data_IF_000918106108
#
_entry.id   IF_000918106108
#
_cell.length_a   1.000
_cell.length_b   1.000
_cell.length_c   1.000
_cell.angle_alpha   90.00
_cell.angle_beta   90.00
_cell.angle_gamma   90.00
#
_symmetry.space_group_name_H-M   'P 1'
#
loop_
_entity.id
_entity.type
_entity.pdbx_description
1 polymer ?
#
# COMPACT_ATOMS: atom_id res chain seq x y z
N UNK A 1 20.80 -2.14 -3.43
CA UNK A 1 20.04 -2.14 -4.96
C UNK A 1 18.57 -2.86 -4.66
N UNK A 2 17.66 -2.53 -4.57
CA UNK A 2 16.55 -3.00 -4.40
C UNK A 2 15.66 -3.68 -5.63
N UNK A 3 15.91 -5.05 -5.51
CA UNK A 3 15.18 -5.30 -6.99
C UNK A 3 13.52 -5.27 -7.15
N UNK A 4 13.25 -4.26 -7.43
CA UNK A 4 12.08 -3.90 -7.89
C UNK A 4 12.74 -3.31 -9.13
N UNK A 5 12.00 -3.76 -10.33
CA UNK A 5 12.26 -2.60 -11.69
C UNK A 5 11.25 -1.55 -11.60
N UNK A 6 11.59 -0.56 -11.95
CA UNK A 6 10.76 0.32 -11.99
C UNK A 6 9.95 0.57 -13.06
N UNK A 7 8.74 -0.17 -12.44
CA UNK A 7 7.14 0.14 -13.38
C UNK A 7 7.06 1.78 -13.68
N UNK A 8 7.19 1.95 -14.68
CA UNK A 8 7.02 3.45 -15.12
C UNK A 8 5.58 3.13 -15.81
N UNK A 9 4.61 4.11 -15.53
CA UNK A 9 2.83 4.03 -15.68
C UNK A 9 2.59 3.28 -17.01
N UNK A 10 3.59 2.69 -17.85
CA UNK A 10 3.22 2.21 -19.21
C UNK A 10 3.11 1.16 -19.37
N UNK A 11 2.72 0.46 -18.14
CA UNK A 11 2.80 -0.97 -17.56
C UNK A 11 1.86 -1.15 -17.31
N UNK A 12 0.33 -0.21 -17.66
CA UNK A 12 -0.97 -0.58 -17.38
C UNK A 12 -1.54 -1.30 -18.77
N UNK A 13 -2.05 -2.34 -18.39
CA UNK A 13 -2.80 -3.66 -19.63
C UNK A 13 -3.17 -2.71 -20.70
N UNK A 14 -2.20 -3.00 -21.78
CA UNK A 14 -1.97 -2.31 -23.17
C UNK A 14 -2.62 -2.94 -23.99
N UNK A 15 -3.32 -2.45 -24.76
CA UNK A 15 -3.88 -3.05 -26.57
C UNK A 15 -2.95 -4.05 -26.76
N UNK A 16 -1.45 -4.40 -26.68
CA UNK A 16 -1.16 -5.67 -26.60
C UNK A 16 -1.28 -6.78 -25.94
N UNK A 17 -1.69 -6.51 -24.36
CA UNK A 17 -1.96 -7.61 -23.57
C UNK A 17 -3.93 -8.26 -23.70
N UNK A 18 -4.35 -6.82 -24.47
CA UNK A 18 -5.68 -7.21 -24.60
C UNK A 18 -5.87 -8.44 -26.08
N UNK A 19 -4.50 -7.53 -27.18
CA UNK A 19 -4.33 -8.50 -28.39
C UNK A 19 -3.72 -10.16 -27.93
N UNK A 20 -2.72 -10.38 -26.79
CA UNK A 20 -2.53 -11.58 -26.53
C UNK A 20 -3.39 -12.25 -25.53
N UNK A 21 -4.13 -11.46 -24.61
CA UNK A 21 -5.69 -12.21 -24.04
C UNK A 21 -6.29 -12.93 -25.60
N UNK A 22 -6.54 -12.30 -25.74
CA UNK A 22 -7.18 -12.27 -27.78
C UNK A 22 -6.36 -13.07 -28.12
N UNK A 23 -5.23 -13.60 -28.84
CA UNK A 23 -4.50 -14.25 -29.25
C UNK A 23 -4.35 -15.60 -28.24
N UNK A 24 -4.35 -15.55 -26.94
CA UNK A 24 -5.13 -16.59 -25.97
C UNK A 24 -6.24 -17.03 -26.29
N UNK A 25 -7.31 -16.23 -26.38
CA UNK A 25 -8.37 -16.82 -26.74
C UNK A 25 -9.30 -17.15 -28.20
N UNK A 26 -8.40 -17.09 -29.28
CA UNK A 26 -7.79 -17.09 -30.47
C UNK A 26 -7.35 -18.59 -30.76
N UNK A 27 -6.39 -18.84 -29.48
CA UNK A 27 -5.05 -20.13 -29.53
C UNK A 27 -6.34 -21.14 -28.70
N UNK A 28 -7.16 -20.73 -27.86
CA UNK A 28 -7.95 -21.70 -27.57
C UNK A 28 -9.33 -22.63 -28.05
N UNK A 29 -9.54 -21.61 -29.28
CA UNK A 29 -9.99 -22.55 -30.63
C UNK A 29 -9.71 -23.50 -31.39
N UNK A 30 -7.86 -23.97 -31.25
CA UNK A 30 -7.17 -24.55 -31.59
C UNK A 30 -6.62 -25.36 -30.90
N UNK A 31 -6.62 -26.24 -30.36
CA UNK A 31 -6.68 -27.82 -29.96
C UNK A 31 -5.16 -27.61 -29.57
N UNK A 32 -4.19 -27.08 -28.99
CA UNK A 32 -2.72 -27.54 -28.44
C UNK A 32 -2.51 -26.73 -27.15
N UNK A 33 -2.42 -27.70 -26.25
CA UNK A 33 -1.45 -27.97 -24.86
C UNK A 33 -2.02 -26.60 -23.54
N UNK A 34 -2.94 -27.22 -23.12
CA UNK A 34 -3.44 -26.65 -21.59
C UNK A 34 -1.93 -26.24 -20.81
N UNK A 35 -1.04 -27.71 -20.84
CA UNK A 35 -0.06 -27.63 -20.30
C UNK A 35 1.23 -26.27 -20.67
N UNK A 36 1.49 -25.40 -21.71
CA UNK A 36 1.91 -24.62 -22.68
C UNK A 36 0.88 -23.42 -21.70
N UNK A 37 -0.23 -23.21 -21.60
CA UNK A 37 -1.29 -22.25 -21.25
C UNK A 37 -1.33 -21.99 -19.81
N UNK A 38 -0.59 -23.68 -18.92
CA UNK A 38 -0.55 -23.35 -17.73
C UNK A 38 0.82 -22.91 -17.16
N UNK A 39 1.83 -23.21 -18.33
CA UNK A 39 3.30 -22.70 -17.74
C UNK A 39 3.15 -21.53 -18.14
N UNK A 40 2.62 -20.98 -18.92
CA UNK A 40 2.36 -19.71 -19.34
C UNK A 40 1.90 -18.72 -18.18
N UNK A 41 0.56 -19.42 -17.25
CA UNK A 41 -0.20 -18.21 -16.48
C UNK A 41 0.87 -18.37 -15.35
N UNK A 42 1.47 -19.92 -14.93
CA UNK A 42 2.12 -20.07 -13.79
C UNK A 42 3.20 -19.14 -13.97
N UNK A 43 4.34 -18.55 -14.66
CA UNK A 43 5.56 -18.00 -14.94
C UNK A 43 4.87 -16.68 -14.69
N UNK A 44 3.61 -16.36 -15.31
CA UNK A 44 3.19 -14.73 -15.62
C UNK A 44 2.99 -14.46 -14.20
N UNK A 45 2.10 -15.49 -13.15
CA UNK A 45 1.74 -15.39 -11.95
C UNK A 45 3.10 -15.19 -10.89
N UNK A 46 4.11 -15.86 -11.05
CA UNK A 46 5.52 -15.73 -10.56
C UNK A 46 6.19 -14.84 -11.03
N UNK A 47 6.13 -14.57 -12.59
CA UNK A 47 7.21 -13.18 -12.61
C UNK A 47 6.40 -12.09 -12.81
N UNK A 48 5.56 -11.43 -12.80
CA UNK A 48 4.83 -9.97 -12.80
C UNK A 48 4.04 -10.07 -11.85
N UNK A 49 3.93 -9.20 -11.02
CA UNK A 49 3.15 -8.75 -10.12
C UNK A 49 1.75 -8.29 -10.90
N UNK A 50 0.72 -8.90 -10.31
CA UNK A 50 -0.73 -9.20 -10.90
C UNK A 50 -1.22 -7.44 -11.28
N UNK A 51 -0.72 -6.78 -10.45
CA UNK A 51 -1.00 -5.24 -10.57
C UNK A 51 0.48 -5.03 -9.57
N UNK A 52 0.54 -3.23 -9.88
CA UNK A 52 1.79 -2.62 -9.43
C UNK A 52 1.92 -2.26 -8.28
N UNK A 53 0.11 -1.83 -7.40
CA UNK A 53 -0.38 -1.62 -6.11
C UNK A 53 -0.27 -3.12 -4.83
N UNK A 54 -0.31 -4.21 -5.68
CA UNK A 54 -0.44 -5.56 -5.10
C UNK A 54 1.08 -5.76 -4.76
N UNK A 55 2.15 -4.91 -4.63
CA UNK A 55 3.85 -5.40 -3.97
C UNK A 55 3.31 -6.01 -2.33
N UNK A 56 2.78 -4.75 -1.95
CA UNK A 56 2.73 -5.15 -0.53
C UNK A 56 2.40 -6.65 -0.02
N UNK A 57 1.03 -7.20 -0.76
CA UNK A 57 0.88 -8.12 -0.54
C UNK A 57 1.93 -9.08 -0.60
N UNK A 58 2.83 -9.48 -1.47
CA UNK A 58 3.80 -10.30 -2.00
C UNK A 58 4.95 -10.39 -0.66
N UNK A 59 5.25 -8.77 0.00
CA UNK A 59 5.73 -9.03 1.20
C UNK A 59 5.00 -9.15 2.27
N UNK A 60 3.79 -8.58 2.69
CA UNK A 60 3.07 -9.81 3.66
C UNK A 60 2.91 -11.19 3.64
N UNK A 61 3.27 -11.42 2.60
CA UNK A 61 2.90 -12.98 2.44
C UNK A 61 4.50 -13.47 2.98
N UNK A 62 5.55 -13.22 2.41
CA UNK A 62 7.10 -13.32 2.81
C UNK A 62 7.29 -13.19 4.63
N UNK A 63 6.74 -12.51 5.22
CA UNK A 63 6.34 -12.04 6.76
C UNK A 63 5.89 -12.79 7.21
N UNK A 64 4.65 -13.29 6.61
CA UNK A 64 3.61 -14.29 7.54
C UNK A 64 4.17 -15.41 7.24
N UNK A 65 4.69 -16.13 6.44
CA UNK A 65 5.52 -17.51 6.41
C UNK A 65 6.72 -17.28 7.31
N UNK A 66 7.20 -16.39 7.81
CA UNK A 66 7.94 -16.20 8.70
C UNK A 66 7.44 -16.21 10.43
N UNK A 67 6.00 -15.62 10.29
CA UNK A 67 5.82 -15.38 11.60
C UNK A 67 5.76 -16.83 12.89
N UNK A 68 5.58 -18.19 12.17
CA UNK A 68 6.06 -19.12 13.23
C UNK A 68 7.73 -19.14 14.00
N UNK A 69 8.41 -18.82 12.94
CA UNK A 69 9.54 -18.77 13.43
C UNK A 69 9.91 -17.76 14.43
N UNK A 70 9.53 -16.25 14.30
CA UNK A 70 9.54 -14.87 14.81
C UNK A 70 8.38 -15.39 16.56
N UNK A 71 7.34 -16.27 16.58
CA UNK A 71 6.88 -16.36 17.81
C UNK A 71 7.54 -17.17 18.59
N UNK A 72 8.68 -17.92 18.29
CA UNK A 72 9.26 -18.72 18.94
C UNK A 72 10.31 -17.73 19.62
N UNK A 73 11.05 -16.96 18.49
CA UNK A 73 12.03 -16.01 18.89
C UNK A 73 11.61 -14.88 20.38
N UNK A 74 10.57 -14.59 19.30
CA UNK A 74 9.84 -12.93 20.83
C UNK A 74 9.43 -14.01 22.03
N UNK A 75 9.35 -14.70 22.25
CA UNK A 75 8.49 -15.83 23.22
C UNK A 75 10.18 -16.74 24.62
N UNK A 76 11.46 -16.47 23.66
CA UNK A 76 12.05 -16.83 24.09
C UNK A 76 13.31 -15.99 24.81
N UNK A 77 13.72 -15.19 23.77
CA UNK A 77 14.30 -13.74 23.77
C UNK A 77 13.93 -12.31 24.81
N UNK A 78 14.94 -11.94 25.25
CA UNK A 78 14.62 -10.83 25.77
C UNK A 78 14.44 -9.44 24.72
N UNK A 79 13.45 -8.57 24.98
CA UNK A 79 12.99 -7.73 24.71
C UNK A 79 14.22 -6.82 24.34
N UNK A 80 15.20 -6.73 25.11
CA UNK A 80 16.55 -5.77 24.80
C UNK A 80 17.24 -6.36 23.28
N UNK A 81 17.32 -7.40 23.21
CA UNK A 81 17.51 -8.43 21.79
C UNK A 81 16.97 -8.29 20.42
N UNK A 82 15.30 -8.10 21.21
CA UNK A 82 14.84 -7.84 19.92
C UNK A 82 15.22 -5.59 19.61
N UNK A 83 15.37 -4.84 20.80
CA UNK A 83 14.98 -3.71 20.38
C UNK A 83 16.82 -3.28 19.76
N UNK A 84 17.64 -4.51 20.09
CA UNK A 84 18.98 -4.29 19.36
C UNK A 84 18.43 -4.82 18.02
N UNK A 85 18.00 -5.61 17.36
CA UNK A 85 17.63 -5.97 16.22
C UNK A 85 17.11 -5.22 15.29
N UNK A 86 15.86 -3.86 15.85
CA UNK A 86 15.46 -2.82 15.82
C UNK A 86 16.34 -1.63 15.14
N UNK A 87 17.44 -1.59 16.13
CA UNK A 87 18.30 -0.68 16.07
C UNK A 87 19.31 -0.96 15.01
N UNK A 88 19.76 -2.17 14.38
CA UNK A 88 20.58 -2.44 13.33
C UNK A 88 19.77 -2.08 12.40
N UNK A 89 18.56 -2.70 12.13
CA UNK A 89 17.85 -2.62 11.26
C UNK A 89 17.28 -0.83 10.65
N UNK A 90 17.18 0.07 11.58
CA UNK A 90 16.96 1.32 11.82
C UNK A 90 18.49 1.89 11.03
N UNK A 91 19.91 1.50 11.47
CA UNK A 91 20.88 1.67 10.99
C UNK A 91 20.86 1.75 9.64
N UNK A 92 20.68 0.28 8.97
CA UNK A 92 21.61 -0.14 7.83
C UNK A 92 20.05 0.18 6.46
N UNK A 93 19.28 0.40 7.41
CA UNK A 93 17.81 0.58 6.19
C UNK A 93 17.50 2.03 6.16
N UNK A 94 16.84 3.03 6.96
CA UNK A 94 16.41 4.39 6.68
C UNK A 94 17.51 5.13 7.03
N UNK A 95 18.40 4.79 7.82
CA UNK A 95 19.96 5.51 8.33
C UNK A 95 20.48 5.69 7.08
N UNK A 96 21.03 4.59 6.84
CA UNK A 96 22.08 4.38 5.41
C UNK A 96 21.56 5.11 4.44
N UNK A 97 19.86 4.49 3.94
CA UNK A 97 19.14 5.43 2.67
C UNK A 97 19.55 7.04 2.51
N UNK A 98 18.93 7.50 3.85
CA UNK A 98 19.22 9.13 4.38
C UNK A 98 20.76 9.50 3.85
N UNK A 99 21.74 8.33 4.51
CA UNK A 99 23.06 9.08 4.22
C UNK A 99 23.82 8.57 2.47
N UNK A 100 23.58 7.97 1.90
CA UNK A 100 23.62 7.41 0.93
C UNK A 100 23.35 8.77 -0.13
N UNK A 101 21.83 8.78 0.18
CA UNK A 101 21.13 10.05 -0.43
C UNK A 101 21.89 11.38 -0.30
N UNK A 102 22.36 11.73 1.22
CA UNK A 102 23.06 13.00 1.24
C UNK A 102 23.95 13.22 0.50
N UNK A 103 24.94 12.00 0.86
CA UNK A 103 26.24 12.27 0.30
C UNK A 103 26.83 11.33 -1.31
N UNK A 104 25.62 10.98 -1.99
CA UNK A 104 25.44 11.22 -3.20
C UNK A 104 26.78 9.36 -3.68
N UNK A 105 26.83 8.84 -2.63
CA UNK A 105 27.42 7.61 -2.71
C UNK A 105 26.50 6.12 -2.19
N UNK A 106 26.92 5.12 -2.93
CA UNK A 106 25.95 3.86 -1.93
C UNK A 106 27.11 2.95 -1.31
N UNK A 107 26.73 2.50 -0.12
CA UNK A 107 27.22 1.82 0.78
C UNK A 107 27.75 0.75 0.46
N UNK A 108 29.31 0.19 0.08
CA UNK A 108 29.41 -1.05 -0.19
C UNK A 108 28.44 -2.36 1.28
N UNK A 109 28.34 -1.94 2.00
CA UNK A 109 28.15 -2.98 3.22
C UNK A 109 26.26 -3.05 3.18
N UNK A 110 25.61 -3.97 2.10
CA UNK A 110 23.80 -3.88 2.01
C UNK A 110 23.83 -5.29 3.00
N UNK A 111 22.80 -5.61 3.82
CA UNK A 111 22.22 -5.90 5.15
C UNK A 111 21.22 -6.82 3.97
N UNK A 112 20.90 -6.49 2.83
CA UNK A 112 19.59 -7.22 2.13
C UNK A 112 18.35 -7.69 2.79
N UNK A 113 18.15 -8.91 2.88
CA UNK A 113 16.92 -9.46 3.68
C UNK A 113 16.40 -8.42 4.98
N UNK A 114 17.87 -8.07 5.87
CA UNK A 114 18.00 -7.08 7.04
C UNK A 114 17.17 -5.66 6.92
N UNK A 115 16.87 -5.31 5.86
CA UNK A 115 16.77 -3.84 5.62
C UNK A 115 15.34 -3.64 5.10
N UNK A 116 14.87 -4.65 5.00
CA UNK A 116 13.44 -4.76 4.31
C UNK A 116 11.79 -4.01 5.55
N UNK A 117 10.75 -4.68 5.06
CA UNK A 117 9.92 -4.47 5.75
C UNK A 117 10.09 -5.05 7.16
N UNK A 118 10.30 -6.06 7.46
CA UNK A 118 10.54 -7.43 8.49
C UNK A 118 10.98 -6.16 9.43
N UNK A 119 11.80 -5.34 9.90
CA UNK A 119 11.86 -4.60 11.14
C UNK A 119 11.07 -3.63 10.97
N UNK A 120 10.12 -3.17 10.38
CA UNK A 120 8.44 -2.43 10.66
C UNK A 120 7.70 -3.86 11.51
N UNK A 121 7.39 -5.35 11.57
CA UNK A 121 7.33 -6.40 11.66
C UNK A 121 7.26 -6.28 13.67
N UNK A 122 8.84 -6.57 13.72
CA UNK A 122 9.94 -6.40 14.82
C UNK A 122 9.25 -5.22 15.54
N UNK A 123 9.19 -3.91 15.19
CA UNK A 123 9.48 -2.72 15.74
C UNK A 123 8.01 -2.79 15.99
N UNK A 124 6.42 -2.84 15.02
CA UNK A 124 5.13 -3.01 15.66
C UNK A 124 5.34 -3.65 16.78
N UNK A 125 5.60 -4.73 17.03
CA UNK A 125 5.57 -5.87 18.01
C UNK A 125 6.15 -5.06 19.00
N UNK A 126 7.28 -4.74 19.30
CA UNK A 126 7.55 -4.08 20.64
C UNK A 126 6.96 -2.60 20.84
N UNK A 127 6.60 -1.76 19.75
CA UNK A 127 5.39 -0.86 20.29
C UNK A 127 4.14 -1.03 20.84
N UNK A 128 3.68 -2.55 20.71
CA UNK A 128 2.33 -2.88 21.11
C UNK A 128 3.13 -2.65 22.75
N UNK A 129 4.23 -2.73 23.20
CA UNK A 129 4.51 -3.17 24.78
C UNK A 129 4.70 -1.93 25.13
N UNK A 130 5.17 -1.23 24.71
CA UNK A 130 5.19 0.41 24.83
C UNK A 130 3.91 1.19 25.96
N UNK A 131 4.33 1.22 27.28
CA UNK A 131 3.19 2.10 28.04
C UNK A 131 3.48 3.60 26.97
N UNK A 132 1.77 4.06 26.55
CA UNK A 132 1.99 5.77 26.12
C UNK A 132 1.65 6.34 27.51
N UNK A 133 2.06 7.54 27.33
CA UNK A 133 2.17 8.75 28.81
C UNK A 133 1.67 10.06 27.50
N UNK A 134 1.20 10.96 28.44
CA UNK A 134 0.78 12.60 27.64
C UNK A 134 1.96 12.40 26.46
N UNK A 135 3.21 13.03 27.70
CA UNK A 135 4.59 13.43 26.57
C UNK A 135 4.54 12.86 25.09
N UNK A 136 4.09 11.46 25.61
CA UNK A 136 4.89 10.31 24.25
C UNK A 136 3.94 10.68 22.83
N UNK A 137 2.52 11.08 23.55
CA UNK A 137 1.32 11.24 22.52
C UNK A 137 2.29 12.55 22.25
N UNK A 138 2.07 14.03 22.53
CA UNK A 138 2.32 14.60 22.07
C UNK A 138 3.21 14.83 21.23
N UNK A 139 4.56 14.06 21.60
CA UNK A 139 5.83 13.98 20.63
C UNK A 139 5.66 13.26 19.02
N UNK A 140 4.92 12.15 19.48
CA UNK A 140 4.34 11.57 18.65
C UNK A 140 3.52 12.25 17.62
N UNK A 141 2.32 13.01 18.11
CA UNK A 141 1.50 14.02 17.14
C UNK A 141 2.70 14.89 16.50
N UNK A 142 3.50 15.59 17.15
CA UNK A 142 4.11 16.51 16.49
C UNK A 142 5.27 15.91 15.56
N UNK A 143 5.66 14.60 15.66
CA UNK A 143 6.62 14.36 14.49
C UNK A 143 5.68 13.77 13.81
N UNK A 144 4.81 13.30 14.08
CA UNK A 144 3.93 12.80 12.62
C UNK A 144 3.40 14.23 11.72
N UNK A 145 2.46 15.11 12.56
CA UNK A 145 2.72 16.34 11.27
C UNK A 145 4.08 17.17 10.83
N UNK A 146 4.96 17.00 11.69
CA UNK A 146 6.09 17.75 10.49
C UNK A 146 7.13 16.58 10.25
N UNK A 147 6.68 15.45 10.07
CA UNK A 147 7.09 14.28 8.96
C UNK A 147 6.57 14.50 7.60
N UNK A 148 4.90 14.42 8.12
CA UNK A 148 4.33 14.97 6.78
C UNK A 148 3.91 15.90 5.90
N UNK A 149 4.25 17.23 6.72
CA UNK A 149 5.17 17.96 6.03
C UNK A 149 6.25 18.46 5.49
N UNK A 150 7.05 17.60 6.16
CA UNK A 150 8.50 17.41 5.69
C UNK A 150 8.78 16.63 4.09
N UNK A 151 7.99 15.51 4.39
CA UNK A 151 7.65 15.01 2.95
C UNK A 151 7.00 15.56 2.27
N UNK A 152 5.97 16.14 2.06
CA UNK A 152 5.10 16.98 1.13
C UNK A 152 5.85 18.30 0.39
N UNK A 153 6.78 18.87 1.27
CA UNK A 153 7.88 19.83 1.32
C UNK A 153 8.58 19.42 0.24
N UNK A 154 9.85 18.51 0.99
CA UNK A 154 10.99 17.74 0.47
C UNK A 154 10.15 17.60 -1.07
N UNK A 155 9.37 16.56 -1.19
CA UNK A 155 9.20 15.96 -2.31
C UNK A 155 8.45 16.76 -3.42
N UNK A 156 8.21 17.79 -3.39
CA UNK A 156 7.85 19.37 -4.10
C UNK A 156 9.03 20.17 -4.63
N UNK A 157 10.04 20.15 -3.52
CA UNK A 157 11.53 21.50 -3.99
C UNK A 157 12.16 20.30 -4.64
N UNK A 158 12.54 19.02 -4.67
CA UNK A 158 13.39 18.54 -5.38
C UNK A 158 12.59 17.94 -6.96
N UNK A 159 11.43 17.89 -6.63
CA UNK A 159 10.48 17.08 -8.01
C UNK A 159 10.45 18.66 -8.97
N UNK A 160 10.25 20.17 -8.58
CA UNK A 160 9.82 21.03 -9.14
C UNK A 160 11.17 21.10 -10.14
N UNK A 161 12.16 21.14 -9.88
CA UNK A 161 13.55 21.87 -11.01
C UNK A 161 13.49 20.59 -12.09
N UNK A 162 13.46 19.58 -12.17
CA UNK A 162 13.21 18.37 -12.59
C UNK A 162 12.27 18.20 -13.48
N UNK A 163 10.79 18.97 -13.32
CA UNK A 163 9.48 18.14 -13.77
C UNK A 163 9.04 17.09 -13.53
N UNK A 164 9.55 16.56 -12.96
CA UNK A 164 9.39 14.55 -12.56
C UNK A 164 9.76 14.65 -11.05
N UNK A 165 8.48 13.67 -10.88
CA UNK A 165 8.66 13.11 -9.36
C UNK A 165 9.96 12.14 -8.77
N UNK A 166 10.13 12.73 -7.94
CA UNK A 166 11.51 12.19 -6.86
C UNK A 166 10.83 11.64 -6.14
N UNK A 167 10.57 10.22 -6.49
CA UNK A 167 9.74 9.67 -5.02
C UNK A 167 11.08 9.29 -3.92
N UNK A 168 11.93 9.45 -3.61
CA UNK A 168 12.90 9.13 -2.42
C UNK A 168 12.05 9.34 -1.44
N UNK A 169 11.89 10.86 -0.99
CA UNK A 169 10.99 11.01 0.07
C UNK A 169 9.57 10.50 0.41
N UNK A 170 9.07 9.99 -0.61
CA UNK A 170 7.64 9.07 -0.48
C UNK A 170 8.18 7.28 0.14
N UNK A 171 9.37 7.13 -0.35
CA UNK A 171 10.10 5.93 -0.13
C UNK A 171 9.49 4.68 1.25
N UNK A 172 8.94 4.14 1.39
CA UNK A 172 8.39 3.55 2.38
C UNK A 172 9.57 3.25 3.79
N UNK A 173 10.67 2.85 3.67
CA UNK A 173 11.99 2.33 4.47
C UNK A 173 12.48 3.65 4.46
N UNK A 174 12.17 4.91 4.13
CA UNK A 174 12.87 6.07 4.15
C UNK A 174 12.51 6.60 5.34
N UNK A 175 13.33 7.04 6.35
CA UNK A 175 13.54 7.85 7.46
C UNK A 175 12.49 8.37 7.97
N UNK A 176 12.06 9.67 7.04
CA UNK A 176 10.50 10.07 7.21
C UNK A 176 9.36 9.41 7.44
N UNK A 177 9.06 8.62 6.53
CA UNK A 177 8.25 7.44 6.74
C UNK A 177 8.13 6.49 8.02
N UNK A 178 9.53 6.15 8.31
CA UNK A 178 9.16 5.62 9.26
C UNK A 178 8.99 6.01 10.75
N UNK A 179 9.41 7.59 11.06
CA UNK A 179 9.28 8.02 11.83
C UNK A 179 8.14 8.74 11.95
N UNK A 180 7.44 8.66 11.11
CA UNK A 180 5.59 9.04 10.69
C UNK A 180 4.74 7.71 10.82
N UNK A 181 5.27 6.65 10.70
CA UNK A 181 4.93 5.57 11.04
C UNK A 181 4.65 4.81 12.27
N UNK A 182 6.12 5.28 13.06
CA UNK A 182 5.96 5.16 14.45
C UNK A 182 4.98 5.97 15.05
N UNK A 183 4.94 6.98 14.70
CA UNK A 183 4.27 8.00 15.25
C UNK A 183 2.84 7.68 15.14
N UNK A 184 2.11 7.30 14.02
CA UNK A 184 0.58 6.91 13.53
C UNK A 184 0.32 5.95 14.66
N UNK A 185 1.30 4.50 14.73
CA UNK A 185 0.94 3.80 15.31
C UNK A 185 0.70 4.10 16.52
N UNK A 186 1.69 4.36 17.74
CA UNK A 186 1.71 5.25 18.87
C UNK A 186 0.10 6.38 19.02
N UNK A 187 -0.32 6.65 17.99
CA UNK A 187 -1.19 7.57 18.14
C UNK A 187 -2.50 6.52 18.36
N UNK A 188 -2.68 5.65 17.23
CA UNK A 188 -3.71 4.79 16.56
C UNK A 188 -3.94 3.55 17.83
N UNK A 189 -2.55 3.39 18.49
CA UNK A 189 -2.86 2.36 19.87
C UNK A 189 -3.10 3.16 21.11
N UNK A 190 -2.91 4.43 21.24
CA UNK A 190 -3.52 5.41 22.55
C UNK A 190 -5.51 5.81 21.90
N UNK A 191 -5.71 6.05 20.74
CA UNK A 191 -6.90 5.86 20.47
C UNK A 191 -7.83 5.10 20.56
N UNK A 192 -7.32 3.96 19.93
CA UNK A 192 -7.86 2.44 19.96
C UNK A 192 -7.73 1.74 21.43
N UNK A 193 -7.11 1.75 22.37
CA UNK A 193 -7.13 2.12 23.78
C UNK A 193 -8.41 2.57 24.52
N UNK A 194 -8.48 3.71 24.17
CA UNK A 194 -9.03 4.81 24.67
C UNK A 194 -10.63 4.44 23.77
N UNK A 195 -10.79 4.35 22.77
CA UNK A 195 -12.66 4.24 22.33
C UNK A 195 -13.06 2.54 22.57
N UNK A 196 -12.20 1.16 23.06
CA UNK A 196 -12.52 0.12 23.36
C UNK A 196 -12.46 -0.11 24.58
N UNK A 197 -11.99 1.36 25.36
CA UNK A 197 -11.78 0.93 27.33
C UNK A 197 -13.21 0.72 27.53
N UNK A 198 -14.69 1.23 26.97
CA UNK A 198 -16.03 0.48 27.88
C UNK A 198 -16.17 -0.38 26.45
N UNK A 199 -16.99 -1.37 26.24
CA UNK A 199 -17.80 -1.90 25.28
C UNK A 199 -18.99 -1.25 25.13
N UNK A 200 -18.75 -1.20 23.10
CA UNK A 200 -19.38 -0.51 22.45
C UNK A 200 -19.94 -1.50 21.62
N UNK A 201 -20.96 -2.19 21.59
CA UNK A 201 -21.43 -3.10 20.72
C UNK A 201 -21.33 -3.11 19.33
N UNK A 202 -22.45 -1.46 18.93
CA UNK A 202 -22.78 -0.99 17.90
C UNK A 202 -21.06 -0.75 16.69
N UNK A 203 -20.51 -0.07 17.90
CA UNK A 203 -19.47 0.25 17.30
C UNK A 203 -18.19 -0.95 16.91
N UNK A 204 -18.42 -2.11 17.98
CA UNK A 204 -17.58 -3.39 16.99
C UNK A 204 -18.44 -4.16 16.24
N UNK A 205 -19.82 -3.99 16.06
CA UNK A 205 -20.43 -4.16 14.79
C UNK A 205 -19.88 -3.28 13.38
N UNK A 206 -19.74 -2.15 13.43
CA UNK A 206 -19.24 -1.32 12.36
C UNK A 206 -17.91 -1.52 12.03
N UNK A 207 -17.29 -1.34 13.13
CA UNK A 207 -15.27 -1.84 12.51
C UNK A 207 -15.52 -2.77 12.29
N UNK A 208 -15.85 -4.14 12.71
CA UNK A 208 -15.62 -5.01 12.26
C UNK A 208 -16.16 -5.65 11.02
N UNK A 209 -17.36 -5.08 10.51
CA UNK A 209 -17.95 -4.70 9.23
C UNK A 209 -16.85 -4.60 8.23
N UNK A 210 -16.26 -3.38 8.60
CA UNK A 210 -15.52 -2.04 7.25
C UNK A 210 -13.96 -3.14 7.45
N UNK A 211 -13.38 -3.44 8.99
CA UNK A 211 -12.01 -4.41 8.66
C UNK A 211 -12.27 -5.70 7.99
N UNK A 212 -13.09 -6.58 7.55
CA UNK A 212 -13.67 -7.89 7.17
C UNK A 212 -13.91 -7.17 5.39
N UNK A 213 -14.23 -6.04 5.02
CA UNK A 213 -14.09 -5.79 4.04
C UNK A 213 -12.75 -4.88 3.18
N UNK A 214 -11.68 -4.67 3.83
CA UNK A 214 -10.85 -3.80 4.03
C UNK A 214 -9.48 -4.75 2.87
N UNK A 215 -9.51 -5.46 3.10
CA UNK A 215 -8.90 -6.66 2.03
C UNK A 215 -9.01 -6.63 0.59
N UNK A 216 -10.55 -7.13 0.71
CA UNK A 216 -11.58 -7.09 -0.80
C UNK A 216 -11.56 -5.48 -1.51
N UNK A 217 -11.60 -4.34 -0.14
CA UNK A 217 -11.27 -3.06 -1.07
C UNK A 217 -9.99 -2.79 -1.57
N UNK A 218 -9.15 -3.24 -0.91
CA UNK A 218 -7.61 -3.40 -1.50
C UNK A 218 -7.12 -4.00 -2.79
N UNK A 219 -8.05 -4.98 -2.88
CA UNK A 219 -7.95 -5.61 -4.67
C UNK A 219 -8.55 -4.95 -5.73
N UNK A 220 -9.97 -3.91 -5.06
CA UNK A 220 -10.95 -3.45 -5.94
C UNK A 220 -10.61 -2.44 -6.42
N UNK A 221 -9.92 -1.58 -5.36
CA UNK A 221 -9.87 -0.16 -5.37
C UNK A 221 -9.25 0.59 -6.68
N UNK A 222 -8.14 0.09 -7.08
CA UNK A 222 -6.88 0.69 -8.38
C UNK A 222 -7.79 0.41 -9.36
N UNK A 223 -8.55 -0.97 -9.86
CA UNK A 223 -9.48 -0.89 -10.70
C UNK A 223 -10.43 -0.05 -10.88
N UNK A 224 -10.89 0.51 -9.49
CA UNK A 224 -12.51 1.58 -9.78
C UNK A 224 -11.39 3.06 -9.99
N UNK A 225 -9.95 3.27 -9.33
CA UNK A 225 -9.43 4.43 -9.29
C UNK A 225 -9.05 4.97 -11.07
N UNK A 226 -8.63 3.64 -11.62
CA UNK A 226 -8.35 3.56 -13.07
C UNK A 226 -9.03 4.41 -13.84
N UNK A 227 -10.60 3.66 -13.68
CA UNK A 227 -11.81 3.72 -14.39
C UNK A 227 -12.57 5.09 -14.42
N UNK A 228 -12.19 5.84 -12.88
CA UNK A 228 -12.67 7.25 -12.31
C UNK A 228 -11.75 8.36 -12.78
N UNK A 229 -10.51 7.73 -13.16
CA UNK A 229 -9.72 9.31 -12.69
C UNK A 229 -9.51 9.81 -14.09
N UNK A 230 -9.01 8.36 -15.12
CA UNK A 230 -8.39 8.71 -16.70
C UNK A 230 -8.70 7.72 -18.00
N UNK A 231 -9.57 6.23 -17.89
CA UNK A 231 -9.81 4.89 -18.11
C UNK A 231 -10.94 5.49 -19.25
N UNK A 232 -10.27 4.75 -20.25
CA UNK A 232 -11.75 4.67 -21.61
C UNK A 232 -12.47 4.66 -20.42
N UNK A 233 -13.53 3.86 -20.06
CA UNK A 233 -14.67 4.44 -19.28
C UNK A 233 -15.03 5.63 -18.48
N UNK A 234 -14.28 6.25 -18.00
CA UNK A 234 -14.13 7.35 -17.69
C UNK A 234 -15.04 8.68 -18.70
N UNK A 235 -14.05 8.13 -20.36
CA UNK A 235 -14.13 9.05 -21.16
C UNK A 235 -15.60 8.71 -21.48
N UNK A 236 -15.98 7.39 -22.17
CA UNK A 236 -16.89 7.12 -22.00
C UNK A 236 -18.43 7.12 -20.79
N UNK A 237 -18.34 7.97 -20.12
CA UNK A 237 -19.19 7.98 -18.81
C UNK A 237 -19.42 9.65 -19.09
N UNK A 238 -17.95 10.55 -19.52
CA UNK A 238 -18.28 11.78 -19.59
C UNK A 238 -18.77 12.11 -21.07
N UNK A 239 -18.62 11.06 -21.87
CA UNK A 239 -19.56 11.28 -23.50
C UNK A 239 -21.00 11.24 -23.24
N UNK A 240 -21.47 9.96 -22.39
CA UNK A 240 -23.25 10.05 -21.93
C UNK A 240 -23.82 10.79 -21.20
N UNK A 241 -22.95 11.54 -20.30
CA UNK A 241 -23.12 12.32 -19.06
C UNK A 241 -24.09 13.79 -20.09
N UNK A 242 -22.19 14.13 -21.08
CA UNK A 242 -22.25 15.47 -21.43
C UNK A 242 -23.52 15.31 -22.78
N UNK A 243 -23.96 14.37 -23.37
CA UNK A 243 -25.18 14.27 -24.12
C UNK A 243 -26.01 14.14 -23.65
N UNK A 244 -26.70 14.22 -22.33
CA UNK A 244 -27.23 14.03 -21.23
C UNK A 244 -27.83 15.96 -20.93
N UNK A 245 -27.08 16.50 -20.77
CA UNK A 245 -26.78 17.85 -20.65
C UNK A 245 -26.22 17.74 -19.12
N UNK A 246 -25.36 17.17 -18.47
CA UNK A 246 -25.08 16.55 -16.72
C UNK A 246 -23.90 16.87 -17.31
N UNK A 247 -23.03 18.03 -17.00
CA UNK A 247 -21.43 17.40 -17.20
C UNK A 247 -21.02 16.87 -15.55
N UNK A 248 -20.12 15.96 -15.80
CA UNK A 248 -19.24 15.25 -14.76
C UNK A 248 -18.73 16.09 -14.43
N UNK A 249 -18.11 16.32 -13.24
CA UNK A 249 -17.31 16.59 -12.54
C UNK A 249 -15.88 15.99 -12.76
N UNK A 250 -15.18 16.31 -13.59
CA UNK A 250 -13.76 15.74 -13.32
C UNK A 250 -13.12 15.55 -11.86
N UNK A 251 -12.97 14.02 -11.28
CA UNK A 251 -12.60 14.06 -10.94
C UNK A 251 -10.87 13.60 -10.86
N UNK A 252 -10.19 14.00 -11.74
CA UNK A 252 -8.73 14.02 -11.91
C UNK A 252 -8.21 15.09 -11.20
N UNK A 253 -7.35 14.36 -10.24
CA UNK A 253 -6.26 15.31 -9.40
C UNK A 253 -5.82 16.56 -10.38
N UNK A 254 -5.72 16.07 -11.62
CA UNK A 254 -4.87 16.85 -12.64
C UNK A 254 -5.81 17.99 -12.74
N UNK A 255 -7.08 18.02 -12.68
CA UNK A 255 -8.14 19.42 -13.44
C UNK A 255 -9.01 19.95 -12.25
N UNK A 256 -8.30 20.41 -11.27
CA UNK A 256 -8.24 21.17 -9.74
C UNK A 256 -7.53 21.20 -8.74
N UNK A 257 -7.23 21.66 -7.67
CA UNK A 257 -6.25 21.86 -6.83
C UNK A 257 -6.15 20.53 -5.82
N UNK A 258 -5.82 20.09 -6.09
CA UNK A 258 -5.28 18.46 -5.68
C UNK A 258 -5.02 18.23 -4.13
N UNK A 259 -5.26 19.49 -3.08
CA UNK A 259 -6.18 19.21 -1.61
C UNK A 259 -6.86 18.82 -1.48
N UNK A 260 -7.79 19.58 -2.78
CA UNK A 260 -9.26 19.06 -1.93
C UNK A 260 -9.53 17.74 -3.03
N UNK A 261 -9.23 17.76 -4.51
CA UNK A 261 -9.47 16.56 -5.43
C UNK A 261 -8.84 15.51 -4.59
N UNK A 262 -8.28 14.81 -3.96
CA UNK A 262 -7.58 13.65 -3.47
C UNK A 262 -8.47 12.92 -2.43
N UNK A 263 -8.72 13.83 -1.68
CA UNK A 263 -9.91 13.52 -0.70
C UNK A 263 -10.99 12.75 -0.95
N UNK A 264 -11.65 13.66 -2.37
CA UNK A 264 -13.00 13.33 -2.97
C UNK A 264 -12.65 12.39 -3.50
N UNK A 265 -11.66 12.10 -4.37
CA UNK A 265 -11.65 11.05 -5.30
C UNK A 265 -11.25 9.64 -4.10
N UNK A 266 -10.38 9.92 -3.08
CA UNK A 266 -10.19 8.80 -2.48
C UNK A 266 -11.67 8.46 -1.40
N UNK A 267 -12.74 9.09 -1.20
CA UNK A 267 -13.72 9.38 -0.32
C UNK A 267 -14.74 8.45 -1.65
N UNK A 268 -14.70 8.94 -2.46
CA UNK A 268 -15.58 7.73 -3.52
C UNK A 268 -15.13 6.59 -4.08
N UNK A 269 -13.73 6.60 -3.98
CA UNK A 269 -13.48 5.28 -4.41
C UNK A 269 -13.30 4.47 -3.32
N UNK A 270 -13.37 4.43 -2.34
CA UNK A 270 -13.58 3.61 -1.20
C UNK A 270 -14.86 3.53 -0.92
N UNK A 271 -16.16 4.39 -1.04
CA UNK A 271 -17.12 4.27 -1.06
C UNK A 271 -17.56 2.93 -1.72
N UNK A 272 -17.56 3.32 -3.07
CA UNK A 272 -18.07 2.40 -4.30
C UNK A 272 -17.32 0.56 -3.66
N UNK A 273 -16.09 0.83 -3.66
CA UNK A 273 -15.39 -0.33 -3.19
C UNK A 273 -16.43 -0.77 -2.26
N UNK A 274 -16.21 -0.52 -1.03
CA UNK A 274 -16.83 -0.99 -0.10
C UNK A 274 -18.34 -1.32 -0.47
N UNK A 275 -19.09 -0.87 -1.05
CA UNK A 275 -20.60 -1.00 -1.96
C UNK A 275 -19.94 -2.39 -2.69
N UNK A 276 -19.31 -2.81 -3.04
CA UNK A 276 -19.01 -3.62 -4.55
C UNK A 276 -18.73 -5.00 -3.12
N UNK A 277 -18.13 -4.55 -2.55
CA UNK A 277 -17.62 -5.67 -1.58
C UNK A 277 -18.61 -6.31 -0.72
N UNK A 278 -19.18 -5.06 -0.44
CA UNK A 278 -20.65 -5.59 0.20
C UNK A 278 -21.51 -6.41 -0.29
N UNK A 279 -21.51 -6.35 -1.45
CA UNK A 279 -22.30 -7.07 -2.71
C UNK A 279 -21.80 -8.39 -2.92
N UNK A 280 -20.42 -8.57 -3.11
CA UNK A 280 -20.02 -9.82 -2.90
C UNK A 280 -19.71 -10.70 -2.02
N UNK A 281 -19.74 -10.10 -0.77
CA UNK A 281 -19.62 -11.11 0.40
C UNK A 281 -21.01 -11.47 0.80
N UNK A 282 -22.27 -11.00 -0.05
CA UNK A 282 -23.65 -11.99 -0.05
C UNK A 282 -23.92 -13.00 -1.00
N UNK A 283 -22.81 -13.17 -1.62
CA UNK A 283 -22.55 -14.57 -2.55
C UNK A 283 -21.69 -15.92 -2.21
N UNK A 284 -22.15 -16.27 -1.91
CA UNK A 284 -21.80 -17.70 -1.17
C UNK A 284 -19.97 -17.95 -1.51
N UNK A 285 -20.11 -18.39 -2.82
CA UNK A 285 -18.93 -19.06 -3.30
C UNK A 285 -17.73 -17.89 -3.41
N UNK A 286 -18.03 -16.63 -3.69
CA UNK A 286 -17.20 -15.43 -3.75
C UNK A 286 -16.86 -14.89 -2.36
N UNK A 287 -17.90 -15.24 -1.39
CA UNK A 287 -17.73 -14.48 0.17
C UNK A 287 -16.40 -14.74 0.73
N UNK A 288 -15.33 -16.03 0.49
CA UNK A 288 -14.25 -16.52 0.83
C UNK A 288 -13.05 -16.07 0.48
N UNK A 289 -13.44 -15.46 -1.00
CA UNK A 289 -12.12 -14.48 -1.54
C UNK A 289 -11.71 -12.87 -1.32
N UNK A 290 -12.89 -12.29 -0.65
CA UNK A 290 -12.82 -11.16 -0.21
C UNK A 290 -13.14 -10.58 1.18
N UNK A 291 -13.68 -11.45 1.69
CA UNK A 291 -13.53 -11.39 3.49
C UNK A 291 -12.56 -11.27 3.97
#
# INVERSE_FOLDING_TARGET
>A
MGFLPKTTSEDAFSISDLVGFLYLYQGIVRRLHLFNAVKAITKIIITRPAEYHLWFMYELFGIYLLTPVFRIVVNKVRDEHLWYFVAIWFLFGPIQRAVEFKLQFEMIFDMGYLTGYIGYFVLGYLLTRVRITKPILWVAALVYVFMGIFTACATYLYSSPVDKLVDYFQYLLGLNIVLMSISLYILLKAWGENIFSKPRPRLTIWITRLTTASFGMYLVHVFILKNLIGGDFYKYLVSVFERANFPLVSLSPMDGPAIYMIPLATLIVISISWIIIAILQKIPYLRSLVA
#
